data_IF_496355266910
#
_entry.id   IF_496355266910
#
_cell.length_a   1.000
_cell.length_b   1.000
_cell.length_c   1.000
_cell.angle_alpha   90.00
_cell.angle_beta   90.00
_cell.angle_gamma   90.00
#
_symmetry.space_group_name_H-M   'P 1'
#
loop_
_entity.id
_entity.type
_entity.pdbx_description
1 polymer ?
#
# COMPACT_ATOMS: atom_id res chain seq x y z
N UNK A 1 -8.07 5.44 8.03
CA UNK A 1 -7.36 5.31 6.40
C UNK A 1 -7.95 3.22 6.67
N UNK A 2 -8.68 3.05 5.35
CA UNK A 2 -8.80 2.06 4.89
C UNK A 2 -7.58 0.94 5.03
N UNK A 3 -7.99 -0.66 5.42
CA UNK A 3 -7.04 -0.88 5.22
C UNK A 3 -7.56 -2.23 4.16
N UNK A 4 -6.38 -2.16 3.58
CA UNK A 4 -6.29 -3.10 1.80
C UNK A 4 -5.53 -4.65 2.06
N UNK A 5 -5.76 -5.32 1.37
CA UNK A 5 -5.20 -6.53 0.92
C UNK A 5 -5.08 -6.50 -0.37
N UNK A 6 -3.89 -6.82 -1.26
CA UNK A 6 -4.04 -6.69 -2.84
C UNK A 6 -3.31 -8.11 -3.85
N UNK A 7 -3.72 -8.39 -4.32
CA UNK A 7 -2.91 -9.43 -4.42
C UNK A 7 -1.73 -9.34 -5.54
N UNK A 8 -1.28 -10.05 -6.17
CA UNK A 8 0.01 -9.89 -6.70
C UNK A 8 0.31 -9.04 -7.94
N UNK A 9 -0.57 -9.58 -8.94
CA UNK A 9 -0.61 -7.90 -10.03
C UNK A 9 -1.10 -7.17 -9.65
N UNK A 10 -0.90 -6.65 -8.32
CA UNK A 10 -1.60 -4.86 -8.33
C UNK A 10 -0.73 -4.23 -7.52
N UNK A 11 0.74 -4.76 -7.60
CA UNK A 11 1.82 -3.99 -7.18
C UNK A 11 1.82 -2.65 -7.32
N UNK A 12 1.75 -2.05 -8.04
CA UNK A 12 1.34 -0.55 -8.48
C UNK A 12 0.49 0.29 -7.59
N UNK A 13 -0.72 -0.63 -7.60
CA UNK A 13 -2.10 0.09 -6.98
C UNK A 13 -1.56 0.26 -5.40
N UNK A 14 -0.94 -1.09 -4.77
CA UNK A 14 -0.31 -1.34 -3.55
C UNK A 14 0.63 0.11 -3.14
N UNK A 15 1.68 0.40 -4.02
CA UNK A 15 2.48 1.38 -3.92
C UNK A 15 1.27 2.20 -3.74
N UNK A 16 0.74 3.05 -4.41
CA UNK A 16 0.06 3.94 -4.32
C UNK A 16 -1.11 4.28 -3.31
N UNK A 17 -1.82 3.13 -2.88
CA UNK A 17 -2.78 3.16 -1.62
C UNK A 17 -1.53 3.17 -0.16
N UNK A 18 -0.38 2.47 -0.33
CA UNK A 18 0.61 3.40 0.89
C UNK A 18 0.81 4.75 1.24
N UNK A 19 1.27 5.23 -0.39
CA UNK A 19 1.72 6.33 -0.25
C UNK A 19 0.65 7.38 -0.24
N UNK A 20 -0.67 6.86 0.10
CA UNK A 20 -1.42 7.91 0.33
C UNK A 20 -2.19 7.72 1.48
N UNK A 21 -1.22 6.58 2.47
CA UNK A 21 -1.64 6.51 3.85
C UNK A 21 -2.33 5.32 4.38
N UNK A 22 -2.97 4.75 3.17
CA UNK A 22 -3.64 3.36 3.56
C UNK A 22 -2.87 2.19 3.83
N UNK A 23 -2.80 1.46 4.70
CA UNK A 23 -2.31 0.37 5.47
C UNK A 23 -2.49 -1.02 4.35
N UNK A 24 -2.01 -1.19 3.54
CA UNK A 24 -1.92 -1.67 2.15
C UNK A 24 -1.30 -3.25 2.64
N UNK A 25 -1.71 -4.56 2.95
CA UNK A 25 -0.82 -5.47 2.74
C UNK A 25 -0.71 -6.23 1.05
N UNK A 26 0.49 -6.28 0.81
CA UNK A 26 0.76 -6.47 -0.58
C UNK A 26 2.16 -7.66 -0.20
N UNK A 27 2.19 -8.78 -1.15
CA UNK A 27 3.29 -9.88 -1.43
C UNK A 27 2.73 -10.80 -2.14
N UNK A 28 3.93 -11.31 -3.30
CA UNK A 28 4.11 -12.06 -4.30
C UNK A 28 3.67 -13.59 -3.72
N UNK A 29 4.34 -13.45 -2.43
CA UNK A 29 4.71 -14.77 -1.82
C UNK A 29 3.59 -15.47 -0.81
N UNK A 30 2.98 -15.05 -0.68
CA UNK A 30 1.13 -15.34 -0.20
C UNK A 30 0.72 -15.78 -0.50
N UNK A 31 -0.28 -17.17 -0.61
CA UNK A 31 -1.29 -17.63 -1.39
C UNK A 31 -2.57 -17.32 -0.94
N UNK A 32 -3.08 -17.60 -2.15
CA UNK A 32 -4.84 -17.05 -2.37
C UNK A 32 -5.55 -17.14 -1.05
N UNK A 33 -5.09 -18.39 -0.05
CA UNK A 33 -5.95 -18.76 1.05
C UNK A 33 -5.75 -18.22 2.21
N UNK A 34 -4.21 -17.61 2.04
CA UNK A 34 -3.65 -17.33 3.31
C UNK A 34 -4.11 -15.69 3.22
N UNK A 35 -4.13 -15.03 1.93
CA UNK A 35 -4.95 -13.58 1.50
C UNK A 35 -6.12 -13.28 2.04
N UNK A 36 -6.95 -14.53 1.51
CA UNK A 36 -8.51 -14.26 1.84
C UNK A 36 -8.30 -14.62 3.90
N UNK A 37 -7.81 -15.59 4.48
CA UNK A 37 -7.50 -15.37 5.88
C UNK A 37 -7.23 -14.11 6.26
N UNK A 38 -6.41 -13.71 6.12
CA UNK A 38 -5.74 -12.46 6.58
C UNK A 38 -6.80 -11.01 5.99
N UNK A 39 -7.39 -11.05 5.01
CA UNK A 39 -8.46 -10.40 4.62
C UNK A 39 -9.45 -10.73 5.81
N UNK A 40 -10.10 -11.84 6.20
CA UNK A 40 -11.07 -11.95 7.18
C UNK A 40 -10.81 -11.42 8.36
N UNK A 41 -9.73 -12.22 9.07
CA UNK A 41 -9.42 -12.07 10.31
C UNK A 41 -9.16 -10.58 10.64
N UNK A 42 -8.60 -9.48 10.03
CA UNK A 42 -8.53 -8.35 10.12
C UNK A 42 -9.20 -7.37 9.41
N UNK A 43 -10.19 -7.66 8.78
CA UNK A 43 -11.17 -7.18 8.29
C UNK A 43 -10.97 -6.27 7.05
N UNK A 44 -9.94 -6.40 6.51
CA UNK A 44 -9.33 -6.12 5.22
C UNK A 44 -10.35 -5.63 3.96
N UNK A 45 -10.12 -4.92 3.33
CA UNK A 45 -10.69 -4.99 1.86
C UNK A 45 -9.69 -5.40 0.75
N UNK A 46 -10.12 -6.54 -0.10
CA UNK A 46 -9.68 -7.17 -1.00
C UNK A 46 -9.52 -6.53 -2.42
N UNK A 47 -8.99 -6.14 -3.21
CA UNK A 47 -8.47 -5.57 -4.18
C UNK A 47 -7.49 -6.68 -5.21
N UNK A 48 -8.51 -7.43 -5.83
CA UNK A 48 -7.67 -8.36 -7.08
C UNK A 48 -8.49 -8.33 -8.45
N UNK A 49 -7.18 -8.55 -9.39
CA UNK A 49 -7.42 -9.09 -10.59
C UNK A 49 -8.53 -10.13 -11.27
N UNK A 50 -8.35 -11.34 -9.91
CA UNK A 50 -8.68 -12.69 -10.40
C UNK A 50 -10.15 -12.87 -9.86
N UNK A 51 -11.03 -13.39 -11.23
CA UNK A 51 -12.47 -13.67 -10.72
C UNK A 51 -12.66 -14.45 -9.42
N UNK A 52 -11.64 -15.83 -10.02
CA UNK A 52 -11.67 -17.06 -8.73
C UNK A 52 -11.91 -16.65 -7.38
N UNK A 53 -10.73 -15.46 -7.51
CA UNK A 53 -10.15 -15.30 -5.76
C UNK A 53 -11.26 -13.63 -5.49
N UNK A 54 -12.11 -13.66 -6.10
CA UNK A 54 -12.54 -12.22 -5.88
C UNK A 54 -14.00 -13.40 -5.47
N UNK A 55 -14.35 -14.36 -6.48
CA UNK A 55 -15.75 -15.27 -5.78
C UNK A 55 -15.49 -16.11 -4.57
N UNK A 56 -13.99 -16.48 -4.23
CA UNK A 56 -13.97 -16.97 -3.15
C UNK A 56 -14.15 -15.89 -1.67
N UNK A 57 -13.41 -14.97 -1.94
CA UNK A 57 -14.05 -13.75 -1.01
C UNK A 57 -15.53 -13.64 -0.57
N UNK A 58 -15.98 -13.42 -1.93
CA UNK A 58 -17.53 -13.31 -1.45
C UNK A 58 -18.54 -14.43 -0.48
N UNK A 59 -17.63 -15.76 -0.99
CA UNK A 59 -18.09 -16.82 -0.55
C UNK A 59 -17.67 -16.79 0.81
N UNK A 60 -16.70 -16.30 1.67
CA UNK A 60 -16.14 -16.38 2.82
C UNK A 60 -16.46 -14.57 3.43
N UNK A 61 -17.49 -14.24 2.47
CA UNK A 61 -17.92 -13.17 3.25
C UNK A 61 -17.14 -11.99 3.49
N UNK A 62 -16.17 -12.01 2.65
CA UNK A 62 -14.57 -10.91 2.89
C UNK A 62 -15.28 -9.92 1.62
N UNK A 63 -15.09 -8.48 2.32
CA UNK A 63 -15.42 -7.38 1.36
C UNK A 63 -14.15 -7.37 0.21
N UNK A 64 -14.42 -7.50 -1.03
CA UNK A 64 -13.67 -7.52 -2.18
C UNK A 64 -14.03 -6.55 -3.14
N UNK A 65 -12.87 -6.24 -3.95
CA UNK A 65 -13.62 -5.47 -5.36
C UNK A 65 -12.28 -6.07 -6.62
N UNK A 66 -13.43 -6.49 -7.42
CA UNK A 66 -12.60 -6.76 -8.83
C UNK A 66 -12.25 -5.98 -9.69
N UNK A 67 -10.68 -5.19 -10.19
CA UNK A 67 -10.53 -4.65 -10.92
C UNK A 67 -10.46 -5.29 -12.32
N UNK A 68 -10.75 -4.39 -13.23
CA UNK A 68 -10.63 -4.71 -14.51
C UNK A 68 -9.91 -3.48 -15.37
N UNK A 69 -8.96 -3.58 -16.41
CA UNK A 69 -8.53 -2.51 -17.48
C UNK A 69 -6.95 -2.50 -16.99
N UNK A 70 -6.38 -1.08 -17.57
CA UNK A 70 -4.83 -1.23 -17.54
C UNK A 70 -4.74 -0.62 -15.91
N UNK A 71 -3.49 -0.33 -15.48
CA UNK A 71 -3.17 -0.14 -13.96
C UNK A 71 -3.95 1.40 -13.81
N UNK A 72 -3.75 2.01 -14.73
CA UNK A 72 -4.28 3.49 -14.19
C UNK A 72 -5.59 3.14 -13.98
N UNK A 73 -6.52 2.84 -14.77
CA UNK A 73 -7.85 2.37 -14.82
C UNK A 73 -8.02 2.01 -13.33
N UNK A 74 -7.28 0.53 -13.08
CA UNK A 74 -7.71 0.29 -11.99
C UNK A 74 -7.35 1.07 -10.37
N UNK A 75 -6.44 1.80 -10.71
CA UNK A 75 -6.34 3.10 -9.75
C UNK A 75 -7.13 4.39 -9.63
N UNK A 76 -7.44 4.26 -10.49
CA UNK A 76 -8.63 5.53 -10.96
C UNK A 76 -10.21 4.84 -10.24
N UNK A 77 -9.94 3.95 -10.56
CA UNK A 77 -11.34 2.93 -9.83
C UNK A 77 -11.33 2.98 -8.57
N UNK A 78 -10.60 2.49 -7.69
CA UNK A 78 -10.06 2.37 -6.44
C UNK A 78 -10.28 3.87 -5.55
N UNK A 79 -9.57 4.64 -5.99
CA UNK A 79 -9.14 5.98 -5.56
C UNK A 79 -10.83 6.64 -5.32
N UNK A 80 -11.60 6.31 -6.61
CA UNK A 80 -12.87 6.90 -6.32
C UNK A 80 -14.16 5.97 -5.74
N UNK A 81 -13.42 4.80 -5.73
CA UNK A 81 -14.66 4.05 -4.69
C UNK A 81 -14.20 3.86 -3.41
N UNK A 82 -13.58 4.57 -2.64
CA UNK A 82 -12.86 4.95 -1.39
C UNK A 82 -12.94 5.96 -1.33
N UNK A 83 -12.89 7.32 -2.23
CA UNK A 83 -12.96 8.32 -1.48
C UNK A 83 -11.43 9.22 -1.44
N UNK A 84 -10.63 8.51 -2.09
CA UNK A 84 -8.85 8.23 -1.63
C UNK A 84 -8.36 9.09 -2.57
N UNK A 85 -7.89 10.70 -1.70
CA UNK A 85 -7.39 12.05 -2.80
C UNK A 85 -5.81 11.48 -3.39
N UNK A 86 -5.85 11.51 -4.52
CA UNK A 86 -4.50 11.49 -5.25
C UNK A 86 -3.40 12.87 -4.79
N UNK A 87 -3.51 12.55 -3.23
CA UNK A 87 -2.53 13.53 -2.47
C UNK A 87 -1.55 12.55 -1.40
N UNK A 88 -0.21 12.70 -2.21
CA UNK A 88 0.54 12.33 -0.70
C UNK A 88 1.53 13.37 0.25
N UNK A 89 1.09 12.82 1.13
CA UNK A 89 1.62 13.53 2.45
C UNK A 89 2.23 12.50 3.36
N UNK A 90 3.61 13.13 3.45
CA UNK A 90 4.87 12.39 4.41
C UNK A 90 4.35 11.72 5.96
N UNK A 91 3.40 12.90 6.63
CA UNK A 91 3.44 12.21 8.10
C UNK A 91 2.18 11.28 7.70
N UNK A 92 1.19 10.75 6.97
CA UNK A 92 -0.04 9.86 7.06
C UNK A 92 1.20 8.84 5.95
N UNK A 93 1.67 9.06 4.92
CA UNK A 93 2.01 8.12 4.30
C UNK A 93 2.91 6.93 5.20
N UNK A 94 2.93 5.89 4.57
CA UNK A 94 3.54 4.08 4.75
C UNK A 94 4.75 4.30 3.69
N UNK A 95 5.51 3.52 4.16
CA UNK A 95 6.38 3.30 3.16
C UNK A 95 6.17 2.28 1.78
N UNK A 96 6.23 2.64 1.01
CA UNK A 96 6.09 2.25 -0.73
C UNK A 96 6.17 0.54 -0.58
N UNK A 97 7.39 -0.14 0.32
CA UNK A 97 8.07 -1.33 -0.29
C UNK A 97 7.44 -2.12 1.04
N UNK A 98 7.60 -2.06 2.39
CA UNK A 98 7.10 -2.72 3.49
C UNK A 98 5.72 -2.17 4.25
N UNK A 99 4.75 -1.37 3.57
CA UNK A 99 4.32 -0.66 4.53
C UNK A 99 3.92 -0.16 5.97
N UNK A 100 5.89 -0.21 6.47
CA UNK A 100 5.64 0.57 7.77
C UNK A 100 5.36 1.65 7.74
N UNK A 101 4.86 2.20 9.38
CA UNK A 101 4.39 3.86 8.91
C UNK A 101 5.64 4.81 9.09
N UNK A 102 5.89 6.04 8.34
CA UNK A 102 6.66 6.99 8.27
C UNK A 102 7.40 7.37 9.87
N UNK A 103 8.15 7.99 10.28
CA UNK A 103 9.43 8.93 10.95
C UNK A 103 9.83 10.34 10.62
N UNK A 104 9.33 11.08 10.65
CA UNK A 104 9.66 12.46 10.35
C UNK A 104 11.26 12.52 11.30
N UNK A 105 12.28 12.66 10.82
CA UNK A 105 13.89 13.03 11.42
C UNK A 105 14.05 14.23 11.14
N UNK A 106 14.68 14.71 12.35
CA UNK A 106 15.07 16.44 12.33
C UNK A 106 16.57 16.25 12.10
N UNK A 107 17.10 17.69 11.17
CA UNK A 107 18.39 18.00 11.01
C UNK A 107 19.54 17.63 12.14
N UNK A 108 18.95 17.50 13.76
CA UNK A 108 20.22 17.20 14.66
C UNK A 108 20.25 15.91 14.65
N UNK A 109 18.96 14.81 14.12
CA UNK A 109 18.92 13.34 14.09
C UNK A 109 19.02 12.42 12.74
N UNK A 110 19.53 13.19 12.18
CA UNK A 110 20.03 13.15 10.52
C UNK A 110 21.69 11.65 10.61
N UNK A 111 22.46 11.95 11.95
CA UNK A 111 23.60 10.79 11.96
C UNK A 111 23.29 9.72 12.00
N UNK A 112 21.39 9.46 12.22
CA UNK A 112 21.19 7.84 12.82
C UNK A 112 21.21 7.37 11.66
N UNK A 113 21.02 8.17 10.55
CA UNK A 113 20.43 7.51 9.18
C UNK A 113 21.74 7.26 8.20
N UNK A 114 23.03 8.06 8.56
CA UNK A 114 24.12 7.66 7.44
C UNK A 114 24.84 6.66 7.23
N UNK A 115 24.39 5.63 7.90
CA UNK A 115 24.65 4.04 7.55
C UNK A 115 23.31 3.09 7.02
N UNK A 116 22.27 3.67 7.17
CA UNK A 116 21.34 3.25 6.52
C UNK A 116 20.51 3.76 5.02
N UNK A 117 21.42 5.08 4.42
CA UNK A 117 20.76 5.33 3.42
C UNK A 117 22.18 5.80 2.77
N UNK A 118 22.11 5.83 1.22
CA UNK A 118 23.31 6.14 0.16
C UNK A 118 23.71 7.48 0.04
N UNK A 119 24.95 7.88 0.49
CA UNK A 119 25.61 8.97 0.80
C UNK A 119 25.29 10.21 0.00
N UNK A 120 24.83 10.21 -0.93
CA UNK A 120 23.86 11.23 -2.35
C UNK A 120 22.05 11.38 -0.86
N UNK A 121 21.49 10.35 -0.55
CA UNK A 121 20.66 11.17 0.40
C UNK A 121 20.99 11.43 1.22
N UNK A 122 21.75 11.23 1.95
CA UNK A 122 22.20 11.83 3.49
C UNK A 122 22.65 13.38 3.34
N UNK A 123 23.40 13.53 2.03
CA UNK A 123 23.94 14.53 1.23
C UNK A 123 22.63 15.94 1.23
N UNK A 124 22.01 15.42 0.52
CA UNK A 124 20.76 16.41 -0.19
C UNK A 124 19.76 17.29 1.11
N UNK A 125 19.75 16.50 2.08
CA UNK A 125 19.09 16.72 3.62
C UNK A 125 19.70 17.78 3.81
N UNK A 126 20.94 17.96 3.52
CA UNK A 126 21.54 19.24 4.58
C UNK A 126 21.51 20.68 3.26
N UNK A 127 21.05 20.50 2.37
CA UNK A 127 20.89 21.72 1.25
C UNK A 127 20.10 22.35 1.48
N UNK A 128 18.98 21.54 2.11
CA UNK A 128 17.25 22.15 1.94
C UNK A 128 16.97 23.22 3.07
N UNK A 129 17.18 24.32 3.30
CA UNK A 129 16.37 26.03 4.13
C UNK A 129 15.34 26.48 3.45
#
# INVERSE_FOLDING_TARGET
>A
MTQFIVDAMLGKLALWLRLTGHDTIYSTDIHDDDLLDIAKSEDRILLTSDAGLHERAKQREIKALLLRGNVDDRVARVFSEFNIAPHINPSCSRCSKCNGTLEEIGKDQKARIKELVHEQTYRRGLEGS
#
